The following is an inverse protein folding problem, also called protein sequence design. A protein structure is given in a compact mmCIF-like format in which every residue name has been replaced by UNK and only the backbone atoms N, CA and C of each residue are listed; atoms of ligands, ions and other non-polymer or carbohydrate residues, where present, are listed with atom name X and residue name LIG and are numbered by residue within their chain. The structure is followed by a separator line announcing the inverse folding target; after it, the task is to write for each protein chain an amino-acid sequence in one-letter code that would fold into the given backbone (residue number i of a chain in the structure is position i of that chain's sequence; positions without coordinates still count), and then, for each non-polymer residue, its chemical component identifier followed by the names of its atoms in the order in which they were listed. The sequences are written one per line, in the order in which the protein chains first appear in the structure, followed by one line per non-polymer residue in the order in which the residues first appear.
data_IF_235396172738
#
_entry.id   IF_235396172738
#
_cell.length_a   1.000
_cell.length_b   1.000
_cell.length_c   1.000
_cell.angle_alpha   90.00
_cell.angle_beta   90.00
_cell.angle_gamma   90.00
#
_symmetry.space_group_name_H-M   'P 1'
#
loop_
_entity.id
_entity.type
_entity.pdbx_description
1 polymer ?
#
# COMPACT_ATOMS: atom_id res chain seq x y z
N UNK A 1 -32.41 14.09 -49.00
CA UNK A 1 -31.64 13.38 -49.87
C UNK A 1 -30.41 13.24 -49.89
N UNK A 2 -30.32 11.69 -49.80
CA UNK A 2 -30.00 10.74 -49.30
C UNK A 2 -28.70 9.86 -49.85
N UNK A 3 -27.89 10.22 -49.88
CA UNK A 3 -26.85 9.07 -51.09
C UNK A 3 -25.15 9.57 -50.35
N UNK A 4 -24.77 9.08 -49.07
CA UNK A 4 -23.68 8.89 -48.38
C UNK A 4 -23.22 7.19 -47.43
N UNK A 5 -24.21 6.29 -47.33
CA UNK A 5 -23.52 5.24 -46.33
C UNK A 5 -24.12 4.04 -46.80
N UNK A 6 -23.45 3.80 -48.82
CA UNK A 6 -23.58 2.56 -49.03
C UNK A 6 -22.11 2.01 -49.63
N UNK A 7 -21.27 2.85 -49.32
CA UNK A 7 -20.01 2.28 -50.19
C UNK A 7 -18.92 1.78 -49.04
N UNK A 8 -19.39 1.35 -47.92
CA UNK A 8 -18.21 0.88 -46.88
C UNK A 8 -17.92 -0.50 -46.48
N UNK A 9 -19.07 -1.50 -47.76
CA UNK A 9 -18.73 -3.13 -47.83
C UNK A 9 -18.77 -3.41 -49.17
N UNK A 10 -17.14 -3.69 -49.75
CA UNK A 10 -17.16 -3.90 -50.65
C UNK A 10 -15.70 -3.80 -50.85
N UNK A 11 -14.85 -4.41 -50.33
CA UNK A 11 -13.11 -4.90 -50.66
C UNK A 11 -12.62 -5.54 -49.13
N UNK A 12 -13.42 -6.50 -49.22
CA UNK A 12 -12.23 -7.63 -48.45
C UNK A 12 -12.21 -8.88 -48.59
N UNK A 13 -11.53 -9.17 -50.12
CA UNK A 13 -11.47 -10.87 -49.91
C UNK A 13 -9.88 -10.58 -50.40
N UNK A 14 -8.96 -10.46 -50.13
CA UNK A 14 -7.50 -10.91 -50.03
C UNK A 14 -6.99 -10.17 -48.73
N UNK A 15 -6.48 -11.48 -48.24
CA UNK A 15 -5.08 -11.55 -46.99
C UNK A 15 -5.95 -12.74 -45.42
N UNK A 16 -6.13 -13.90 -45.77
CA UNK A 16 -5.34 -14.98 -45.13
C UNK A 16 -4.23 -15.44 -45.25
N UNK A 17 -3.38 -14.99 -44.55
CA UNK A 17 -2.22 -15.01 -44.47
C UNK A 17 -1.53 -13.94 -43.62
N UNK A 18 -1.62 -14.33 -42.33
CA UNK A 18 -0.88 -13.32 -41.38
C UNK A 18 -1.21 -13.92 -39.88
N UNK A 19 -1.57 -14.78 -39.51
CA UNK A 19 -2.09 -14.78 -38.03
C UNK A 19 -1.28 -16.05 -37.56
N UNK A 20 0.16 -16.13 -37.82
CA UNK A 20 1.01 -17.46 -37.33
C UNK A 20 2.12 -17.01 -36.02
N UNK A 21 2.33 -15.62 -36.23
CA UNK A 21 3.18 -15.10 -35.30
C UNK A 21 3.36 -14.18 -33.93
N UNK A 22 2.01 -14.67 -33.59
CA UNK A 22 2.02 -13.91 -32.14
C UNK A 22 2.30 -14.91 -30.93
N UNK A 23 2.55 -15.90 -30.88
CA UNK A 23 2.74 -17.01 -29.63
C UNK A 23 3.90 -16.29 -29.62
N UNK A 24 5.11 -15.92 -30.41
CA UNK A 24 6.17 -16.37 -30.26
C UNK A 24 7.15 -14.52 -29.54
N UNK A 25 5.97 -13.38 -29.66
CA UNK A 25 6.48 -12.62 -28.70
C UNK A 25 5.97 -12.56 -27.64
N UNK A 26 5.25 -12.73 -27.15
CA UNK A 26 4.40 -12.90 -25.75
C UNK A 26 5.58 -13.44 -24.44
N UNK A 27 5.98 -15.09 -25.69
CA UNK A 27 6.64 -16.08 -24.91
C UNK A 27 8.40 -15.55 -24.69
N UNK A 28 8.65 -14.28 -25.36
CA UNK A 28 9.90 -13.81 -25.54
C UNK A 28 10.19 -12.76 -24.33
N UNK A 29 8.98 -12.08 -23.74
CA UNK A 29 8.56 -10.84 -23.06
C UNK A 29 8.61 -11.58 -21.79
N UNK A 30 8.49 -12.66 -21.55
CA UNK A 30 8.13 -13.80 -19.86
C UNK A 30 9.84 -14.19 -19.82
N UNK A 31 10.29 -14.85 -20.65
CA UNK A 31 11.25 -15.81 -19.94
C UNK A 31 12.72 -14.97 -20.04
N UNK A 32 12.90 -13.52 -20.02
CA UNK A 32 14.21 -12.94 -19.60
C UNK A 32 14.33 -12.33 -18.35
N UNK A 33 13.29 -12.17 -17.35
CA UNK A 33 13.17 -11.43 -16.12
C UNK A 33 12.93 -12.37 -15.20
N UNK A 34 12.76 -13.99 -15.55
CA UNK A 34 12.03 -14.49 -14.00
C UNK A 34 13.42 -14.66 -12.78
N UNK A 35 14.18 -14.85 -13.57
CA UNK A 35 15.43 -15.47 -12.33
C UNK A 35 15.62 -13.88 -11.90
N UNK A 36 15.29 -12.76 -12.40
CA UNK A 36 15.82 -11.55 -11.68
C UNK A 36 14.33 -11.03 -10.80
N UNK A 37 13.20 -11.72 -10.96
CA UNK A 37 12.27 -10.84 -9.85
C UNK A 37 12.37 -12.47 -8.82
N UNK A 38 12.90 -13.49 -8.96
CA UNK A 38 12.99 -14.00 -7.72
C UNK A 38 14.05 -13.49 -7.00
N UNK A 39 14.85 -13.22 -7.37
CA UNK A 39 15.96 -12.13 -6.61
C UNK A 39 15.47 -11.29 -6.06
N UNK A 40 14.84 -10.41 -6.90
CA UNK A 40 14.47 -8.97 -6.26
C UNK A 40 13.68 -9.24 -5.44
N UNK A 41 12.36 -10.11 -5.24
CA UNK A 41 11.35 -9.95 -4.08
C UNK A 41 11.75 -11.25 -3.55
N UNK A 42 12.24 -11.68 -2.73
CA UNK A 42 13.08 -12.79 -1.97
C UNK A 42 12.50 -13.01 -0.60
N UNK A 43 12.10 -11.79 -0.10
CA UNK A 43 11.08 -12.28 1.10
C UNK A 43 9.62 -12.65 0.92
N UNK A 44 9.16 -13.18 -0.10
CA UNK A 44 8.10 -13.55 -0.49
C UNK A 44 7.93 -15.71 -0.90
N UNK A 45 7.45 -16.23 0.16
CA UNK A 45 7.18 -17.10 -0.44
C UNK A 45 6.31 -17.76 -0.72
N UNK A 46 5.82 -19.07 -1.68
CA UNK A 46 5.09 -19.91 -2.46
C UNK A 46 4.16 -19.74 -1.40
N UNK A 47 2.78 -19.34 -1.69
CA UNK A 47 1.76 -19.66 -0.82
C UNK A 47 1.77 -18.33 0.47
N UNK A 48 2.52 -17.69 0.60
CA UNK A 48 2.55 -16.23 1.82
C UNK A 48 1.26 -15.86 1.73
N UNK A 49 0.59 -15.20 2.83
CA UNK A 49 -0.21 -14.65 3.04
C UNK A 49 0.51 -13.04 3.62
N UNK A 50 0.16 -12.55 3.04
CA UNK A 50 0.27 -10.62 3.05
C UNK A 50 -0.74 -9.94 3.43
N UNK A 51 -1.08 -9.40 4.68
CA UNK A 51 -1.88 -8.00 5.20
C UNK A 51 -1.02 -6.94 5.34
N UNK A 52 -1.67 -5.90 4.43
CA UNK A 52 -1.98 -4.38 4.65
C UNK A 52 -2.72 -3.83 5.94
N UNK A 53 -2.44 -3.48 6.52
CA UNK A 53 -3.01 -2.71 7.78
C UNK A 53 -2.71 -1.04 8.30
N UNK A 54 -3.90 -0.14 8.49
CA UNK A 54 -3.89 0.60 9.04
C UNK A 54 -5.03 1.84 8.85
N UNK A 55 -4.80 2.71 8.69
CA UNK A 55 -6.42 3.96 8.31
C UNK A 55 -6.31 4.31 6.95
N UNK A 56 -7.43 5.73 6.99
CA UNK A 56 -8.23 6.19 5.87
C UNK A 56 -6.89 5.60 4.65
N UNK A 57 -5.65 6.01 4.69
CA UNK A 57 -4.91 5.74 3.27
C UNK A 57 -4.49 4.30 2.83
N UNK A 58 -4.20 3.18 4.15
CA UNK A 58 -4.49 1.72 3.27
C UNK A 58 -5.95 1.62 3.45
N UNK A 59 -6.66 2.04 3.71
CA UNK A 59 -8.61 1.50 3.04
C UNK A 59 -8.72 2.36 1.81
N UNK A 60 -8.55 3.29 1.48
CA UNK A 60 -8.62 3.91 0.06
C UNK A 60 -9.75 3.50 -0.59
N UNK A 61 -10.92 3.28 0.07
CA UNK A 61 -12.41 3.45 -0.39
C UNK A 61 -12.78 1.97 -0.59
N UNK A 62 -11.93 1.15 0.09
CA UNK A 62 -12.30 -0.16 -0.18
C UNK A 62 -13.97 -0.68 0.54
N UNK A 63 -14.01 -2.03 -0.13
CA UNK A 63 -15.11 -2.87 0.18
C UNK A 63 -15.23 -3.41 1.49
N UNK A 64 -15.92 -3.17 2.64
CA UNK A 64 -15.66 -3.92 3.82
C UNK A 64 -16.73 -5.00 4.65
N UNK A 65 -17.70 -5.05 3.89
CA UNK A 65 -18.77 -6.37 3.66
C UNK A 65 -17.81 -7.22 3.23
N UNK A 66 -17.27 -7.66 2.03
CA UNK A 66 -16.36 -9.04 1.71
C UNK A 66 -15.29 -9.15 2.12
N UNK A 67 -14.53 -8.46 2.34
CA UNK A 67 -13.44 -8.47 2.74
C UNK A 67 -12.31 -9.52 2.31
N UNK A 68 -12.42 -9.99 1.21
CA UNK A 68 -11.86 -10.74 0.34
C UNK A 68 -10.08 -10.61 -0.04
N UNK A 69 -9.86 -11.94 -0.14
CA UNK A 69 -8.54 -12.15 -0.84
C UNK A 69 -8.50 -11.64 -1.84
N UNK A 70 -7.20 -10.40 -2.80
CA UNK A 70 -6.91 -11.01 -3.92
C UNK A 70 -8.15 -9.83 -4.75
N UNK A 71 -8.64 -9.55 -4.09
CA UNK A 71 -9.94 -8.93 -4.82
C UNK A 71 -9.97 -7.35 -5.14
N UNK A 72 -10.12 -6.57 -5.89
CA UNK A 72 -9.82 -5.31 -6.52
C UNK A 72 -11.31 -4.22 -5.16
N UNK A 73 -11.88 -4.95 -5.69
CA UNK A 73 -13.18 -4.32 -4.32
C UNK A 73 -12.71 -3.68 -3.06
N UNK A 74 -11.97 -5.15 -2.28
CA UNK A 74 -11.93 -5.26 -0.97
C UNK A 74 -10.47 -4.41 -0.57
N UNK A 75 -9.46 -4.42 -1.76
CA UNK A 75 -8.31 -3.39 -2.51
C UNK A 75 -8.90 -1.76 -1.99
N UNK A 76 -10.07 -1.41 -2.47
CA UNK A 76 -9.92 0.44 -2.72
C UNK A 76 -9.06 0.74 -3.54
N UNK A 77 -8.51 2.07 -3.72
CA UNK A 77 -7.67 2.34 -5.14
C UNK A 77 -6.32 3.01 -4.65
N UNK A 78 -5.94 2.68 -3.21
CA UNK A 78 -4.88 3.27 -2.69
C UNK A 78 -3.59 2.69 -2.91
N UNK A 79 -2.50 3.05 -2.34
CA UNK A 79 -0.66 2.31 -2.45
C UNK A 79 -1.19 0.60 -2.21
N UNK A 80 -1.86 0.42 -1.09
CA UNK A 80 -2.22 -1.33 -1.37
C UNK A 80 -2.95 -1.69 -2.33
N UNK A 81 -3.76 -1.47 -3.05
CA UNK A 81 -4.19 -1.97 -4.49
C UNK A 81 -3.02 -2.07 -5.23
N UNK A 82 -2.39 -0.89 -5.71
CA UNK A 82 -1.29 -0.86 -6.97
C UNK A 82 -0.03 -1.82 -6.38
N UNK A 83 0.29 -1.64 -4.82
CA UNK A 83 1.29 -2.74 -4.65
C UNK A 83 1.33 -4.28 -4.40
N UNK A 84 -0.20 -4.58 -4.53
CA UNK A 84 -1.14 -6.20 -4.36
C UNK A 84 -0.49 -6.17 -5.87
N UNK A 85 -1.55 -5.40 -6.97
CA UNK A 85 -1.29 -5.43 -8.55
C UNK A 85 -0.01 -5.97 -8.63
N UNK A 86 0.84 -5.60 -8.31
CA UNK A 86 2.09 -5.26 -8.62
C UNK A 86 2.81 -6.99 -8.40
N UNK A 87 2.42 -7.33 -6.66
CA UNK A 87 2.87 -8.78 -6.32
C UNK A 87 2.35 -9.80 -7.35
N UNK A 88 1.02 -9.57 -7.66
CA UNK A 88 0.43 -10.68 -7.62
C UNK A 88 1.02 -10.45 -9.19
N UNK A 89 1.28 -9.96 -9.95
CA UNK A 89 1.27 -9.72 -11.60
C UNK A 89 3.10 -10.14 -11.66
N UNK A 90 3.80 -10.20 -10.97
CA UNK A 90 5.09 -10.17 -10.84
C UNK A 90 5.45 -11.57 -10.35
N UNK A 91 4.62 -12.40 -9.30
CA UNK A 91 4.87 -13.42 -8.48
C UNK A 91 3.89 -14.30 -8.33
N UNK A 92 3.20 -14.28 -9.97
CA UNK A 92 2.52 -15.23 -10.24
C UNK A 92 1.92 -17.34 -9.59
N UNK A 93 3.58 -17.16 -9.84
CA UNK A 93 4.19 -18.33 -9.76
C UNK A 93 3.96 -18.51 -8.20
N UNK A 94 4.05 -17.63 -7.11
CA UNK A 94 4.13 -17.97 -5.51
C UNK A 94 2.97 -17.94 -5.51
N UNK A 95 1.54 -17.69 -5.57
CA UNK A 95 0.23 -18.13 -5.44
C UNK A 95 0.41 -17.16 -4.49
N UNK A 96 0.63 -16.01 -3.84
CA UNK A 96 0.31 -14.90 -2.81
C UNK A 96 -1.04 -15.11 -2.37
N UNK A 97 -1.59 -14.81 -1.48
CA UNK A 97 -2.82 -14.55 -0.74
C UNK A 97 -2.47 -12.71 0.14
N UNK A 98 -3.36 -12.06 -0.48
CA UNK A 98 -3.04 -10.75 0.36
C UNK A 98 -4.73 -10.01 0.07
N UNK A 99 -4.20 -9.18 1.73
CA UNK A 99 -5.53 -8.93 2.19
C UNK A 99 -5.57 -7.27 2.25
N UNK A 100 -6.30 -6.37 2.32
CA UNK A 100 -6.36 -4.66 2.85
C UNK A 100 -7.14 -4.93 4.16
N UNK A 101 -6.89 -4.49 5.37
CA UNK A 101 -7.64 -4.40 6.78
C UNK A 101 -7.81 -3.23 6.77
N UNK A 102 -6.71 -1.62 6.34
CA UNK A 102 -7.20 -0.88 6.45
C UNK A 102 -8.69 0.16 6.81
N UNK A 103 -8.69 0.68 7.85
CA UNK A 103 -9.84 1.09 8.42
C UNK A 103 -9.93 2.66 8.78
N UNK A 104 -10.37 3.65 7.59
CA UNK A 104 -10.49 5.00 7.95
C UNK A 104 -10.73 5.34 9.10
N UNK A 105 -9.58 6.57 9.71
CA UNK A 105 -9.84 6.99 11.09
C UNK A 105 -8.93 6.73 12.22
N UNK A 106 -8.66 5.62 11.38
CA UNK A 106 -7.88 4.70 12.72
C UNK A 106 -6.90 4.93 13.17
N UNK A 107 -6.66 4.80 14.89
CA UNK A 107 -5.21 4.84 15.67
C UNK A 107 -5.27 3.76 15.76
N UNK A 108 -3.15 3.62 16.59
CA UNK A 108 -2.83 2.40 16.93
C UNK A 108 -3.87 1.40 17.95
N UNK A 109 -4.27 2.09 19.24
CA UNK A 109 -5.62 1.41 19.73
C UNK A 109 -6.76 0.76 19.40
N UNK A 110 -6.70 1.44 18.20
CA UNK A 110 -8.23 0.95 17.50
C UNK A 110 -7.90 -0.22 16.12
N UNK A 111 -6.89 -0.17 16.03
CA UNK A 111 -5.99 -1.53 15.34
C UNK A 111 -5.87 -2.65 16.65
N UNK A 112 -5.46 -2.14 17.79
CA UNK A 112 -5.53 -3.22 18.66
C UNK A 112 -6.90 -3.93 19.07
N UNK A 113 -7.98 -3.01 18.95
CA UNK A 113 -9.48 -3.39 19.01
C UNK A 113 -9.83 -4.54 18.21
N UNK A 114 -9.78 -4.78 16.93
CA UNK A 114 -9.62 -5.74 15.74
C UNK A 114 -8.79 -6.54 15.56
N UNK A 115 -7.82 -6.57 16.42
CA UNK A 115 -6.80 -7.42 15.77
C UNK A 115 -6.89 -9.13 15.58
N UNK A 116 -7.71 -9.35 16.43
CA UNK A 116 -8.10 -10.58 16.34
C UNK A 116 -8.62 -11.36 15.02
N UNK A 117 -9.45 -10.45 14.64
CA UNK A 117 -10.46 -10.87 13.25
C UNK A 117 -9.75 -10.24 12.05
N UNK A 118 -9.00 -9.38 12.05
CA UNK A 118 -8.33 -8.84 10.92
C UNK A 118 -6.89 -8.82 11.04
N UNK A 119 -6.31 -9.39 11.81
CA UNK A 119 -5.01 -10.24 11.74
C UNK A 119 -4.60 -11.48 12.64
N UNK A 120 -4.91 -11.67 13.21
CA UNK A 120 -4.35 -13.01 13.70
C UNK A 120 -5.72 -13.89 13.05
N UNK A 121 -6.93 -14.61 12.92
CA UNK A 121 -7.47 -15.08 12.07
C UNK A 121 -7.44 -15.26 10.32
N UNK A 122 -6.01 -14.38 10.13
CA UNK A 122 -5.73 -14.34 8.51
C UNK A 122 -4.75 -14.94 8.51
N UNK A 123 -3.79 -15.57 9.51
CA UNK A 123 -2.56 -15.63 9.74
C UNK A 123 -1.42 -15.26 8.85
N UNK A 124 -0.90 -14.08 8.77
CA UNK A 124 -0.44 -13.70 7.90
C UNK A 124 1.16 -14.09 7.80
N UNK A 125 1.87 -14.31 6.81
CA UNK A 125 3.34 -14.46 6.69
C UNK A 125 3.57 -13.03 6.65
N UNK A 126 3.53 -12.26 6.16
CA UNK A 126 4.04 -10.52 6.10
C UNK A 126 2.95 -9.47 6.23
N UNK A 127 3.22 -8.46 7.41
CA UNK A 127 2.46 -7.59 7.82
C UNK A 127 2.95 -6.44 7.45
N UNK A 128 2.23 -5.37 6.97
CA UNK A 128 2.50 -4.40 6.46
C UNK A 128 2.01 -3.14 7.33
N UNK A 129 2.28 -2.20 8.23
CA UNK A 129 1.40 -1.17 8.66
C UNK A 129 1.68 0.15 8.99
N UNK A 130 0.52 1.05 8.29
CA UNK A 130 0.96 2.36 8.16
C UNK A 130 -0.46 2.91 9.18
N UNK A 131 0.52 3.57 10.34
CA UNK A 131 -0.37 4.38 11.48
C UNK A 131 0.20 5.40 12.09
N UNK A 132 -0.93 6.23 12.52
CA UNK A 132 0.14 7.17 13.35
C UNK A 132 -0.49 8.63 13.27
N UNK A 133 -0.94 8.42 11.83
CA UNK A 133 -1.19 9.69 11.19
C UNK A 133 -2.41 10.45 12.45
N UNK A 134 -3.23 10.07 12.16
CA UNK A 134 -4.53 10.53 13.09
C UNK A 134 -4.54 9.91 14.70
N UNK A 135 -3.66 9.48 15.44
CA UNK A 135 -3.02 9.54 16.83
C UNK A 135 -2.64 10.99 17.00
N UNK A 136 -1.73 11.97 15.66
CA UNK A 136 -1.65 13.25 16.04
C UNK A 136 -3.14 13.92 15.68
N UNK A 137 -3.32 13.91 14.04
CA UNK A 137 -4.81 14.86 13.98
C UNK A 137 -6.05 15.03 14.70
N UNK A 138 -6.65 13.41 15.49
CA UNK A 138 -7.24 13.50 16.59
C UNK A 138 -7.06 14.17 17.50
N UNK A 139 -5.99 14.19 18.02
CA UNK A 139 -5.40 15.33 19.28
C UNK A 139 -5.83 16.39 18.63
N UNK A 140 -5.56 17.02 17.56
CA UNK A 140 -5.59 18.27 16.69
C UNK A 140 -7.37 18.66 17.02
N UNK A 141 -7.93 17.97 16.18
CA UNK A 141 -9.40 18.29 15.52
C UNK A 141 -10.68 17.80 16.67
N UNK A 142 -10.43 16.47 17.32
CA UNK A 142 -11.48 15.52 17.76
C UNK A 142 -11.06 15.60 19.31
N UNK A 143 -10.63 15.78 19.97
CA UNK A 143 -10.30 15.81 21.67
C UNK A 143 -9.81 14.89 21.90
N UNK A 144 -9.06 14.30 21.12
CA UNK A 144 -8.45 12.89 21.63
C UNK A 144 -6.78 13.13 22.57
N UNK A 145 -7.28 12.38 23.79
CA UNK A 145 -6.47 13.03 24.81
C UNK A 145 -4.78 12.27 24.29
N UNK A 146 -4.44 10.83 23.32
CA UNK A 146 -3.35 10.60 22.77
C UNK A 146 -2.17 11.44 22.86
N UNK A 147 -0.92 10.87 23.40
CA UNK A 147 0.52 11.45 23.22
C UNK A 147 1.38 10.42 22.42
N UNK A 148 2.74 10.77 21.69
CA UNK A 148 3.52 10.27 21.59
C UNK A 148 3.70 8.76 21.89
N UNK A 149 3.77 8.92 23.48
CA UNK A 149 4.13 7.81 23.96
C UNK A 149 3.42 6.94 24.99
N UNK A 150 1.64 7.35 24.10
CA UNK A 150 0.72 6.13 24.13
C UNK A 150 1.05 5.51 22.91
N UNK A 151 0.91 6.31 21.85
CA UNK A 151 1.33 5.98 20.36
C UNK A 151 2.05 4.65 20.40
N UNK A 152 3.30 5.16 20.99
CA UNK A 152 4.46 4.26 21.00
C UNK A 152 4.58 3.03 21.96
N UNK A 153 3.72 3.46 23.02
CA UNK A 153 3.65 2.00 23.64
C UNK A 153 2.43 1.00 23.53
N UNK A 154 1.68 1.77 22.76
CA UNK A 154 0.51 0.99 22.15
C UNK A 154 0.65 0.02 21.02
N UNK A 155 1.42 0.86 19.69
CA UNK A 155 1.96 0.04 18.96
C UNK A 155 3.20 -0.81 19.72
N UNK A 156 4.27 -0.65 20.38
CA UNK A 156 4.90 -1.86 21.18
C UNK A 156 4.22 -2.90 21.52
N UNK A 157 3.08 -2.39 22.48
CA UNK A 157 2.31 -3.89 22.37
C UNK A 157 1.51 -4.63 21.52
N UNK A 158 1.10 -3.89 20.93
CA UNK A 158 0.60 -4.21 19.43
C UNK A 158 1.67 -5.20 18.77
N UNK A 159 2.77 -4.87 18.47
CA UNK A 159 3.70 -6.00 17.83
C UNK A 159 4.67 -6.97 18.83
N UNK A 160 4.18 -6.61 20.23
CA UNK A 160 4.70 -7.59 20.92
C UNK A 160 3.80 -8.90 20.67
N UNK A 161 2.29 -8.53 21.13
CA UNK A 161 1.32 -10.06 20.63
C UNK A 161 1.11 -10.59 19.56
N UNK A 162 1.73 -9.26 18.15
CA UNK A 162 1.80 -9.97 17.12
C UNK A 162 3.47 -11.46 17.01
N UNK A 163 4.00 -10.40 17.54
CA UNK A 163 5.33 -11.36 17.46
C UNK A 163 5.47 -12.88 18.16
N UNK A 164 4.48 -12.75 19.35
CA UNK A 164 4.20 -13.87 20.34
C UNK A 164 3.18 -14.69 19.53
N UNK A 165 2.00 -14.35 18.60
CA UNK A 165 1.39 -15.39 18.62
C UNK A 165 2.00 -15.71 17.16
N UNK A 166 2.73 -14.59 15.90
CA UNK A 166 3.46 -15.44 15.17
C UNK A 166 5.24 -14.71 15.27
N UNK A 167 5.72 -16.11 15.53
CA UNK A 167 7.46 -15.63 15.63
C UNK A 167 7.99 -15.70 14.46
N UNK A 168 7.74 -16.12 13.71
CA UNK A 168 8.70 -15.63 12.29
C UNK A 168 7.72 -14.73 11.05
N UNK A 169 6.83 -13.91 11.63
CA UNK A 169 6.50 -13.07 10.80
C UNK A 169 7.44 -11.74 10.62
N UNK A 170 7.40 -11.74 9.27
CA UNK A 170 7.82 -10.38 8.40
C UNK A 170 7.13 -9.07 9.04
N UNK A 171 7.74 -8.27 9.16
CA UNK A 171 6.97 -6.83 9.84
C UNK A 171 7.36 -5.88 8.84
N UNK A 172 6.73 -5.19 8.12
CA UNK A 172 6.84 -3.80 7.30
C UNK A 172 6.23 -2.81 7.91
N UNK A 173 7.09 -1.83 8.55
CA UNK A 173 6.91 -1.06 9.35
C UNK A 173 6.99 0.53 7.94
N UNK A 174 5.64 0.87 7.83
CA UNK A 174 5.76 2.21 7.22
C UNK A 174 5.57 3.93 7.93
N UNK A 175 6.25 4.52 7.48
CA UNK A 175 6.62 6.08 8.26
C UNK A 175 5.26 6.52 8.35
N UNK A 176 4.22 6.60 8.59
CA UNK A 176 3.60 7.83 9.22
C UNK A 176 3.81 9.64 8.72
N UNK A 177 3.67 9.75 7.74
CA UNK A 177 3.69 10.85 6.80
C UNK A 177 2.29 12.15 6.88
N UNK A 178 3.31 13.55 6.36
CA UNK A 178 1.90 14.59 6.27
C UNK A 178 3.02 15.37 4.77
N UNK A 179 2.07 16.05 4.24
CA UNK A 179 2.71 16.79 3.54
C UNK A 179 2.45 18.05 3.41
N UNK A 180 3.33 19.45 4.17
CA UNK A 180 2.93 20.55 3.94
C UNK A 180 2.42 21.77 3.10
N UNK A 181 1.82 22.81 2.86
CA UNK A 181 1.19 23.41 2.06
C UNK A 181 0.33 23.12 1.19
N UNK A 182 -0.70 22.26 2.24
CA UNK A 182 -2.07 21.25 1.79
C UNK A 182 -2.95 22.12 2.83
N UNK A 183 -4.26 21.60 2.28
CA UNK A 183 -5.67 22.36 2.96
C UNK A 183 -5.58 21.84 4.50
N UNK A 184 -5.01 21.03 5.03
CA UNK A 184 -5.17 20.38 6.16
C UNK A 184 -3.79 20.16 6.88
N UNK A 185 -2.82 20.22 6.40
CA UNK A 185 -1.57 20.34 6.67
C UNK A 185 -1.01 21.35 6.69
N UNK A 186 -0.69 22.43 7.42
CA UNK A 186 0.48 23.62 7.89
C UNK A 186 1.49 23.76 8.42
N UNK A 187 2.46 24.38 8.73
CA UNK A 187 3.62 24.56 9.95
C UNK A 187 3.83 23.85 11.00
N UNK A 188 2.43 23.64 11.53
CA UNK A 188 2.44 23.24 13.10
C UNK A 188 1.85 21.80 12.63
N UNK A 189 2.25 21.06 12.21
CA UNK A 189 2.03 19.96 11.75
C UNK A 189 3.49 19.21 11.96
N UNK A 190 4.82 19.70 11.48
CA UNK A 190 5.98 19.24 11.40
C UNK A 190 6.72 18.60 12.77
N UNK A 191 6.99 19.48 13.88
CA UNK A 191 7.52 19.27 14.64
C UNK A 191 6.62 18.04 15.33
N UNK A 192 5.24 18.28 15.50
CA UNK A 192 4.28 16.92 15.95
C UNK A 192 4.91 15.35 15.58
N UNK A 193 4.85 15.93 14.17
CA UNK A 193 4.39 14.66 13.36
C UNK A 193 5.79 13.95 13.12
N UNK A 194 6.84 15.02 13.26
CA UNK A 194 8.83 14.18 13.71
C UNK A 194 8.98 13.05 14.60
N UNK A 195 8.18 13.28 15.84
CA UNK A 195 7.90 12.45 17.19
C UNK A 195 6.93 11.16 16.59
N UNK A 196 6.20 11.16 15.87
CA UNK A 196 5.60 10.49 15.69
C UNK A 196 5.99 9.52 14.53
N UNK A 197 7.08 9.59 13.78
CA UNK A 197 8.09 9.30 12.71
C UNK A 197 8.96 8.53 13.62
N UNK A 198 9.42 9.22 14.68
CA UNK A 198 10.80 8.91 15.29
C UNK A 198 10.06 7.34 16.27
N UNK A 199 8.72 7.76 16.82
CA UNK A 199 8.47 6.43 17.82
C UNK A 199 7.95 5.43 16.04
N UNK A 200 7.47 5.61 15.03
CA UNK A 200 7.58 4.67 14.06
C UNK A 200 8.55 3.55 13.75
N UNK A 201 9.53 4.54 13.27
CA UNK A 201 10.84 4.19 13.12
C UNK A 201 11.66 3.05 14.55
N UNK A 202 11.45 4.02 16.28
CA UNK A 202 11.89 2.90 16.96
C UNK A 202 11.02 1.41 17.18
N UNK A 203 10.02 1.48 16.34
CA UNK A 203 9.31 0.22 16.46
C UNK A 203 9.80 -0.83 15.52
N UNK A 204 10.10 -0.10 14.14
CA UNK A 204 10.77 -0.62 13.17
C UNK A 204 12.44 -1.69 13.36
N UNK A 205 13.21 -1.03 14.44
CA UNK A 205 14.00 -1.31 14.99
C UNK A 205 14.12 -2.19 16.20
N UNK A 206 13.11 -1.79 16.79
CA UNK A 206 13.62 -2.64 17.89
C UNK A 206 12.55 -4.19 17.27
N UNK A 207 11.79 -4.44 16.86
CA UNK A 207 11.30 -5.54 16.04
C UNK A 207 11.69 -6.27 14.45
N UNK A 208 12.83 -5.47 14.35
CA UNK A 208 13.52 -5.95 13.09
C UNK A 208 13.07 -6.03 11.86
N UNK A 209 12.44 -4.71 11.59
CA UNK A 209 11.01 -5.00 10.60
C UNK A 209 11.82 -3.92 9.23
N UNK A 210 11.09 -4.30 8.17
CA UNK A 210 11.64 -3.46 6.96
C UNK A 210 10.74 -1.76 7.06
N UNK A 211 11.72 -1.19 6.98
CA UNK A 211 11.56 0.50 7.15
C UNK A 211 11.14 0.53 5.92
N UNK A 212 9.81 1.75 5.36
CA UNK A 212 9.20 1.89 4.35
C UNK A 212 9.16 3.78 4.63
N UNK A 213 10.31 4.84 3.81
CA UNK A 213 10.10 5.61 3.97
C UNK A 213 9.53 6.74 3.87
N UNK A 214 7.78 7.08 3.85
CA UNK A 214 7.20 7.36 2.96
C UNK A 214 7.31 9.40 3.23
N UNK A 215 7.81 9.91 4.33
CA UNK A 215 8.10 11.14 4.52
C UNK A 215 9.22 11.69 3.36
N UNK A 216 10.20 10.84 3.78
CA UNK A 216 11.18 11.05 2.89
C UNK A 216 11.20 10.92 1.31
N UNK A 217 9.96 9.90 1.23
CA UNK A 217 9.20 10.00 -0.77
C UNK A 217 8.70 11.47 -1.09
N UNK A 218 7.89 11.64 0.41
CA UNK A 218 6.95 13.11 -0.19
C UNK A 218 7.79 14.27 -0.57
N UNK A 219 8.65 14.28 0.70
CA UNK A 219 9.83 15.50 0.76
C UNK A 219 10.75 15.79 -0.67
N UNK A 220 11.19 14.40 -1.04
CA UNK A 220 11.56 14.37 -2.08
C UNK A 220 10.66 15.03 -3.35
N UNK A 221 9.14 14.43 -3.36
CA UNK A 221 8.41 14.46 -4.89
C UNK A 221 7.98 16.03 -4.38
N UNK A 222 7.93 16.78 -3.90
CA UNK A 222 7.44 17.83 -3.90
C UNK A 222 8.39 19.44 -4.41
N UNK A 223 9.75 18.73 -4.34
CA UNK A 223 10.63 19.02 -5.73
C UNK A 223 10.16 19.33 -7.11
N UNK A 224 9.37 18.16 -7.53
CA UNK A 224 8.82 17.82 -8.88
C UNK A 224 7.80 18.20 -9.45
N UNK A 225 6.87 18.40 -8.32
CA UNK A 225 5.01 19.22 -8.60
C UNK A 225 5.00 19.72 -6.95
N UNK A 226 3.64 20.27 -7.15
CA UNK A 226 3.30 20.79 -5.99
C UNK A 226 2.77 19.96 -5.09
N UNK A 227 2.97 20.19 -3.40
CA UNK A 227 2.35 18.89 -2.56
C UNK A 227 0.76 18.44 -2.93
N UNK A 228 -0.18 19.37 -3.27
CA UNK A 228 -1.44 19.13 -3.53
C UNK A 228 -1.87 18.50 -5.17
N UNK A 229 -0.77 18.00 -5.74
CA UNK A 229 -0.40 17.15 -6.85
C UNK A 229 -0.31 15.43 -6.33
N UNK A 230 0.03 15.59 -5.52
CA UNK A 230 0.66 14.52 -4.58
C UNK A 230 -0.47 13.88 -3.66
N UNK A 231 -0.68 14.88 -2.69
CA UNK A 231 -1.80 14.86 -1.82
C UNK A 231 -3.00 15.57 -1.74
N UNK A 232 -4.51 15.27 -1.50
CA UNK A 232 -5.39 16.08 -1.95
C UNK A 232 -5.33 17.28 -0.83
N UNK A 233 -4.74 16.29 0.78
CA UNK A 233 -5.02 17.33 1.71
C UNK A 233 -3.78 17.52 2.69
N UNK A 234 -2.97 16.88 2.09
CA UNK A 234 -1.60 16.78 2.99
C UNK A 234 -1.20 15.20 3.83
N UNK A 235 -2.32 14.58 4.13
CA UNK A 235 -2.32 13.14 5.00
C UNK A 235 -3.08 12.18 3.20
N UNK A 236 -4.24 12.12 2.51
CA UNK A 236 -4.86 11.39 1.62
C UNK A 236 -4.28 11.23 0.14
N UNK A 237 -3.31 10.84 -0.09
CA UNK A 237 -2.66 10.71 -1.33
C UNK A 237 -3.32 10.77 -2.33
N UNK A 238 -3.14 11.14 -3.94
CA UNK A 238 -3.66 11.34 -4.76
C UNK A 238 -3.14 10.13 -5.54
N UNK A 239 -4.16 10.31 -7.04
CA UNK A 239 -3.52 8.80 -7.62
C UNK A 239 -1.93 9.17 -7.91
N UNK A 240 -1.25 9.95 -8.00
CA UNK A 240 0.12 10.09 -8.08
C UNK A 240 0.99 9.68 -7.26
N UNK A 241 0.37 9.73 -6.08
CA UNK A 241 0.86 9.41 -4.62
C UNK A 241 0.81 8.66 -4.37
N UNK A 242 -0.50 7.78 -4.44
CA UNK A 242 -0.42 6.50 -4.79
C UNK A 242 0.29 5.35 -4.79
N UNK A 243 0.72 5.60 -6.26
CA UNK A 243 1.24 5.60 -7.58
C UNK A 243 3.06 5.42 -6.46
N UNK A 244 3.64 6.53 -6.45
CA UNK A 244 4.49 6.70 -5.29
C UNK A 244 5.01 6.12 -4.24
N UNK A 245 3.95 6.10 -2.88
CA UNK A 245 4.04 5.12 -2.02
C UNK A 245 4.20 3.77 -2.28
N UNK A 246 3.69 3.10 -3.24
CA UNK A 246 3.43 1.33 -3.86
C UNK A 246 5.15 1.54 -4.33
N UNK A 247 5.65 2.37 -5.22
CA UNK A 247 6.93 1.82 -5.47
C UNK A 247 7.90 2.24 -4.33
N UNK A 248 7.94 2.62 -3.54
CA UNK A 248 8.95 3.21 -2.32
C UNK A 248 8.12 1.87 -1.46
N UNK A 249 6.95 1.57 -1.09
CA UNK A 249 6.91 0.15 -0.65
C UNK A 249 7.88 -1.12 -1.04
N UNK A 250 7.49 -1.28 -2.62
CA UNK A 250 8.10 -2.78 -3.35
C UNK A 250 9.71 -2.26 -3.29
N UNK A 251 10.00 -1.36 -3.37
CA UNK A 251 11.90 -1.28 -3.28
C UNK A 251 12.20 -1.49 -1.76
N UNK A 252 10.99 -0.77 -0.69
CA UNK A 252 11.52 -1.33 0.49
C UNK A 252 11.91 -2.79 0.93
N UNK A 253 10.96 -3.83 0.04
CA UNK A 253 11.13 -5.54 0.26
C UNK A 253 12.12 -5.94 -0.78
N UNK A 254 12.85 -5.14 -1.51
CA UNK A 254 13.46 -5.87 -2.99
C UNK A 254 14.87 -6.36 -2.18
#
# INVERSE_FOLDING_TARGET
MDLSRRKFFLSSAAGAAAIASIPGIVSSCISKDEKSVDKKYSVFQTGNTVLFQGDSITDAGREKEKQLSNNSRSFGYGYAFLTASKLLNSLADKKLTIYNRGISGNKVNQLADRWQEDCFDLNPDILSILIGVNDYWHKRKHNYEGTVEIYENDYRALLKRTRERFPGIKLIICQPFSVLNTSAVDETWVEPMKEYQAAAKRMADEFDAVWVPFQEVFDEAVRYAPAVYWTEDGVHPSMAGAQLMAEAWLRSVE
#
